data_IF_287263132820
#
_entry.id   IF_287263132820
#
_cell.length_a   1.000
_cell.length_b   1.000
_cell.length_c   1.000
_cell.angle_alpha   90.00
_cell.angle_beta   90.00
_cell.angle_gamma   90.00
#
_symmetry.space_group_name_H-M   'P 1'
#
loop_
_entity.id
_entity.type
_entity.pdbx_description
1 polymer ?
#
# COMPACT_ATOMS: atom_id res chain seq x y z
N UNK A 1 12.71 -22.35 13.51
CA UNK A 1 11.28 -21.35 12.48
C UNK A 1 11.58 -20.03 12.77
N UNK A 2 11.27 -19.70 11.76
CA UNK A 2 10.99 -18.46 11.69
C UNK A 2 9.59 -18.23 12.09
N UNK A 3 9.04 -17.13 12.95
CA UNK A 3 8.06 -16.40 13.34
C UNK A 3 7.73 -15.70 12.38
N UNK A 4 6.10 -16.18 12.50
CA UNK A 4 5.18 -15.42 10.89
C UNK A 4 5.11 -13.59 11.71
N UNK A 5 5.51 -12.54 10.00
CA UNK A 5 5.94 -11.78 10.35
C UNK A 5 4.45 -11.16 9.71
N UNK A 6 4.12 -10.08 10.88
CA UNK A 6 2.84 -9.16 10.18
C UNK A 6 3.16 -8.26 9.25
N UNK A 7 2.48 -7.84 8.18
CA UNK A 7 2.43 -6.94 7.51
C UNK A 7 0.93 -6.38 7.62
N UNK A 8 1.26 -4.57 7.86
CA UNK A 8 0.05 -3.71 7.80
C UNK A 8 0.02 -3.49 6.27
N UNK A 9 -1.31 -3.35 5.97
CA UNK A 9 -1.55 -2.66 4.30
C UNK A 9 -2.55 -1.52 4.47
N UNK A 10 -1.64 -0.46 3.93
CA UNK A 10 -2.18 1.01 3.34
C UNK A 10 -2.36 0.87 1.94
N UNK A 11 -3.77 1.41 1.57
CA UNK A 11 -4.04 1.55 0.19
C UNK A 11 -4.15 2.94 -0.50
N UNK A 12 -3.64 3.59 -0.96
CA UNK A 12 -4.44 4.77 -1.83
C UNK A 12 -5.29 4.54 -2.88
N UNK A 13 -6.40 4.79 -2.74
CA UNK A 13 -7.28 4.22 -3.95
C UNK A 13 -7.47 5.44 -4.93
N UNK A 14 -6.90 6.73 -3.95
CA UNK A 14 -7.05 7.85 -5.49
C UNK A 14 -5.71 7.86 -6.81
N UNK A 15 -4.39 7.46 -5.93
CA UNK A 15 -3.60 7.66 -7.11
C UNK A 15 -3.39 6.05 -7.01
N UNK A 16 -3.93 5.05 -6.45
CA UNK A 16 -3.34 3.40 -7.04
C UNK A 16 -4.39 2.70 -7.31
N UNK A 17 -5.53 3.17 -7.30
CA UNK A 17 -6.86 2.57 -8.37
C UNK A 17 -6.08 0.96 -8.78
N UNK A 18 -7.14 0.30 -8.74
CA UNK A 18 -6.89 -1.12 -9.63
C UNK A 18 -7.64 -1.36 -11.34
N UNK A 19 -6.52 -1.44 -12.39
CA UNK A 19 -7.13 -1.57 -13.35
C UNK A 19 -8.13 -1.84 -13.58
N UNK A 20 -9.04 -1.62 -15.02
CA UNK A 20 -10.37 -2.32 -15.56
C UNK A 20 -10.05 -3.09 -15.36
N UNK A 21 -11.34 -3.75 -15.38
CA UNK A 21 -11.97 -5.21 -15.66
C UNK A 21 -11.15 -6.29 -14.68
N UNK A 22 -10.45 -5.12 -13.54
CA UNK A 22 -10.11 -6.27 -11.97
C UNK A 22 -11.39 -6.33 -11.37
N UNK A 23 -11.43 -7.46 -10.41
CA UNK A 23 -11.93 -7.75 -9.65
C UNK A 23 -11.56 -7.65 -8.17
N UNK A 24 -12.08 -6.11 -7.37
CA UNK A 24 -11.45 -5.53 -6.57
C UNK A 24 -11.64 -6.66 -5.07
N UNK A 25 -12.48 -7.48 -5.09
CA UNK A 25 -12.66 -8.47 -4.01
C UNK A 25 -11.35 -9.85 -3.97
N UNK A 26 -10.68 -9.59 -5.43
CA UNK A 26 -9.53 -10.20 -5.31
C UNK A 26 -8.21 -9.98 -4.51
N UNK A 27 -8.26 -8.70 -4.70
CA UNK A 27 -7.22 -7.38 -4.23
C UNK A 27 -6.10 -8.14 -3.17
N UNK A 28 -6.72 -8.51 -1.93
CA UNK A 28 -6.56 -8.92 -0.65
C UNK A 28 -5.57 -10.45 -1.06
N UNK A 29 -6.05 -11.40 -1.73
CA UNK A 29 -6.03 -12.34 -2.45
C UNK A 29 -4.69 -12.58 -3.32
N UNK A 30 -4.89 -11.03 -4.29
CA UNK A 30 -3.36 -10.89 -4.79
C UNK A 30 -2.20 -10.77 -4.02
N UNK A 31 -2.43 -9.40 -3.18
CA UNK A 31 -1.93 -9.00 -2.21
C UNK A 31 -1.23 -10.10 -1.06
N UNK A 32 -1.86 -11.07 -0.45
CA UNK A 32 -1.53 -12.41 0.00
C UNK A 32 -0.12 -13.09 -0.49
N UNK A 33 -0.41 -13.33 -2.06
CA UNK A 33 -0.13 -14.12 -2.59
C UNK A 33 1.32 -13.37 -2.92
N UNK A 34 1.53 -12.14 -3.46
CA UNK A 34 2.42 -11.18 -3.67
C UNK A 34 3.56 -11.18 -2.34
N UNK A 35 3.20 -10.67 -1.33
CA UNK A 35 3.65 -10.60 -0.05
C UNK A 35 4.34 -12.28 0.32
N UNK A 36 3.99 -13.38 0.37
CA UNK A 36 4.15 -14.88 0.00
C UNK A 36 5.62 -14.93 -0.56
N UNK A 37 5.55 -14.55 -1.99
CA UNK A 37 6.76 -14.68 -2.73
C UNK A 37 7.89 -13.81 -2.08
N UNK A 38 7.49 -12.84 -1.54
CA UNK A 38 8.54 -12.01 -1.25
C UNK A 38 9.34 -12.28 0.44
N UNK A 39 8.32 -12.95 1.35
CA UNK A 39 8.63 -14.16 2.45
C UNK A 39 7.36 -14.57 2.96
N UNK A 40 7.79 -16.13 2.72
CA UNK A 40 6.94 -17.08 3.22
C UNK A 40 6.16 -17.08 4.38
N UNK A 41 6.76 -16.47 5.27
CA UNK A 41 6.16 -16.25 6.80
C UNK A 41 5.45 -14.73 6.73
N UNK A 42 5.08 -14.23 5.80
CA UNK A 42 4.10 -12.51 5.74
C UNK A 42 2.81 -13.07 5.67
N UNK A 43 1.93 -12.28 6.94
CA UNK A 43 0.63 -12.48 6.36
C UNK A 43 0.01 -10.67 6.99
N UNK A 44 -1.13 -10.82 5.90
CA UNK A 44 -1.48 -9.13 7.02
C UNK A 44 -2.55 -8.97 7.89
N UNK A 45 -2.04 -8.28 8.62
CA UNK A 45 -2.35 -7.75 10.31
C UNK A 45 -3.90 -7.12 9.99
N UNK A 46 -4.85 -7.44 10.44
CA UNK A 46 -6.24 -7.21 10.44
C UNK A 46 -6.68 -6.96 9.01
N UNK A 47 -7.17 -5.67 8.51
CA UNK A 47 -7.97 -5.24 7.42
C UNK A 47 -6.78 -4.45 7.14
N UNK A 48 -7.36 -4.20 5.52
CA UNK A 48 -6.36 -3.31 4.66
C UNK A 48 -7.00 -1.86 4.66
N UNK A 49 -6.26 -0.96 4.64
CA UNK A 49 -6.49 0.50 5.55
C UNK A 49 -7.19 1.25 4.28
N UNK A 50 -8.06 1.39 3.58
CA UNK A 50 -8.01 1.91 1.80
C UNK A 50 -8.44 3.67 2.34
N UNK A 51 -7.89 4.61 1.95
CA UNK A 51 -7.48 5.78 2.29
C UNK A 51 -7.67 6.49 0.92
N UNK A 52 -8.55 7.39 1.25
CA UNK A 52 -9.26 8.42 -0.27
C UNK A 52 -10.15 9.23 0.27
N UNK A 53 -10.90 9.89 -0.59
CA UNK A 53 -11.72 11.16 -0.73
C UNK A 53 -13.16 10.40 -0.15
N UNK A 54 -13.71 10.45 0.27
CA UNK A 54 -14.91 10.57 1.15
C UNK A 54 -16.51 10.39 0.15
N UNK A 55 -15.82 10.64 -1.28
CA UNK A 55 -16.90 10.97 -2.28
C UNK A 55 -16.23 10.46 -3.72
N UNK A 56 -17.04 9.89 -3.97
CA UNK A 56 -16.99 9.39 -5.76
C UNK A 56 -17.21 7.74 -5.84
N UNK A 57 -17.02 7.57 -6.84
CA UNK A 57 -17.57 6.22 -7.17
C UNK A 57 -16.32 5.37 -6.83
N UNK A 58 -15.37 5.50 -7.01
CA UNK A 58 -14.31 4.66 -6.17
C UNK A 58 -14.53 4.58 -4.32
N UNK A 59 -14.91 5.67 -4.05
CA UNK A 59 -15.42 5.69 -2.56
C UNK A 59 -16.30 4.59 -2.55
N UNK A 60 -17.88 5.07 -3.24
CA UNK A 60 -19.18 3.77 -2.91
C UNK A 60 -18.51 2.35 -3.19
N UNK A 61 -17.73 2.16 -4.50
CA UNK A 61 -17.08 0.73 -4.76
C UNK A 61 -16.16 0.01 -4.04
N UNK A 62 -15.62 0.61 -2.72
CA UNK A 62 -15.15 0.37 -1.60
C UNK A 62 -16.08 -0.26 -0.33
N UNK A 63 -17.03 0.74 -0.27
CA UNK A 63 -18.15 0.64 0.87
C UNK A 63 -18.90 -0.34 0.81
N UNK A 64 -18.98 -0.95 -0.34
CA UNK A 64 -19.66 -2.56 -1.10
C UNK A 64 -18.67 -3.74 -1.04
N UNK A 65 -17.76 -3.16 -0.52
CA UNK A 65 -16.43 -4.31 -0.27
C UNK A 65 -16.95 -5.52 1.06
N UNK A 66 -16.10 -6.92 1.36
CA UNK A 66 -16.28 -7.13 2.42
C UNK A 66 -15.77 -7.03 3.32
N UNK A 67 -16.20 -6.91 4.70
CA UNK A 67 -15.31 -6.56 5.99
C UNK A 67 -13.89 -6.60 6.05
N UNK A 68 -13.14 -6.98 5.15
CA UNK A 68 -11.71 -6.93 4.79
C UNK A 68 -10.97 -5.78 4.93
N UNK A 69 -11.87 -4.49 4.86
CA UNK A 69 -11.15 -3.16 4.52
C UNK A 69 -11.77 -2.63 5.20
N UNK A 70 -10.89 -1.84 5.78
CA UNK A 70 -11.05 -0.67 6.97
C UNK A 70 -11.36 0.82 6.09
N UNK A 71 -12.20 1.44 5.54
CA UNK A 71 -12.26 2.98 4.96
C UNK A 71 -11.83 3.82 5.87
N UNK A 72 -10.78 5.06 5.63
CA UNK A 72 -10.52 5.87 6.12
C UNK A 72 -10.74 6.91 5.33
N UNK A 73 -12.21 7.36 5.15
CA UNK A 73 -12.19 8.69 4.40
C UNK A 73 -11.76 10.11 4.52
N UNK A 74 -11.12 10.75 3.54
CA UNK A 74 -10.53 12.07 3.88
C UNK A 74 -11.99 12.57 3.52
N UNK A 75 -12.72 13.76 4.62
CA UNK A 75 -13.55 14.72 3.94
C UNK A 75 -13.40 16.26 3.53
N UNK A 76 -13.66 16.72 2.47
CA UNK A 76 -13.08 17.77 1.85
C UNK A 76 -13.59 18.60 3.27
N UNK A 77 -13.09 19.28 3.50
CA UNK A 77 -13.13 20.46 4.54
C UNK A 77 -13.55 21.83 4.16
N UNK A 78 -15.16 22.01 4.86
CA UNK A 78 -15.12 23.50 4.25
C UNK A 78 -14.45 24.18 4.01
N UNK A 79 -13.40 24.78 4.65
CA UNK A 79 -13.02 26.20 5.02
C UNK A 79 -11.29 26.12 4.47
N UNK A 80 -11.47 26.71 3.40
CA UNK A 80 -9.68 27.55 3.68
C UNK A 80 -8.44 26.48 3.34
N UNK A 81 -8.81 25.10 3.53
CA UNK A 81 -7.79 24.03 3.64
C UNK A 81 -7.10 23.44 2.45
N UNK A 82 -5.70 22.56 2.83
CA UNK A 82 -5.68 22.63 1.76
C UNK A 82 -5.91 21.28 0.51
N UNK A 83 -5.64 21.48 -0.55
CA UNK A 83 -6.23 20.76 -1.59
C UNK A 83 -7.01 19.20 -1.10
N UNK A 84 -8.20 18.91 -1.50
CA UNK A 84 -8.17 17.27 -1.19
C UNK A 84 -6.91 16.46 -1.46
N UNK A 85 -6.11 16.52 -2.85
CA UNK A 85 -5.16 15.76 -2.73
C UNK A 85 -4.34 16.06 -1.51
N UNK A 86 -3.67 17.10 -1.14
CA UNK A 86 -2.77 17.08 -0.04
C UNK A 86 -3.27 16.57 1.33
N UNK A 87 -4.66 16.32 1.54
CA UNK A 87 -5.16 15.91 2.67
C UNK A 87 -5.19 14.49 2.48
N UNK A 88 -5.61 13.95 1.26
CA UNK A 88 -5.17 12.38 1.21
C UNK A 88 -3.95 12.08 1.57
N UNK A 89 -2.63 13.09 0.65
CA UNK A 89 -1.28 12.55 1.32
C UNK A 89 -0.95 12.34 2.87
N UNK A 90 -1.61 13.40 3.12
CA UNK A 90 -1.45 13.43 4.79
C UNK A 90 -2.07 12.86 5.31
N UNK A 91 -3.16 12.11 5.54
CA UNK A 91 -3.76 10.67 5.93
C UNK A 91 -3.12 9.87 5.89
N UNK A 92 -2.34 9.65 4.78
CA UNK A 92 -1.60 8.19 4.49
C UNK A 92 -0.50 8.05 4.90
N UNK A 93 0.32 9.49 5.19
CA UNK A 93 1.64 9.87 6.10
C UNK A 93 1.59 9.59 7.69
N UNK A 94 0.23 10.04 8.05
CA UNK A 94 -0.33 9.92 9.49
C UNK A 94 -0.61 8.55 9.78
N UNK A 95 -1.24 7.87 9.04
CA UNK A 95 -1.52 6.39 9.17
C UNK A 95 -0.20 5.38 9.14
N UNK A 96 0.70 6.01 7.83
CA UNK A 96 2.13 5.20 8.19
C UNK A 96 2.80 5.54 8.97
N UNK A 97 2.46 6.67 10.01
CA UNK A 97 3.78 6.72 11.11
C UNK A 97 2.96 6.54 11.79
N UNK A 98 2.08 6.67 12.23
CA UNK A 98 1.19 5.59 13.63
C UNK A 98 1.24 4.47 13.51
N UNK A 99 1.02 3.61 12.11
CA UNK A 99 1.47 2.43 12.44
C UNK A 99 3.09 1.86 12.69
N UNK A 100 4.34 2.42 12.58
CA UNK A 100 5.40 2.20 12.14
C UNK A 100 5.49 2.77 14.17
N UNK A 101 5.05 3.65 14.41
CA UNK A 101 5.16 4.16 15.98
C UNK A 101 4.46 2.84 16.79
N UNK A 102 3.45 2.77 16.57
CA UNK A 102 2.70 1.68 17.67
C UNK A 102 2.91 0.23 17.49
N UNK A 103 3.53 -0.39 16.20
CA UNK A 103 3.77 -1.49 15.95
C UNK A 103 5.06 -1.47 14.97
N UNK A 104 6.15 -2.08 15.01
CA UNK A 104 7.62 -2.55 14.61
C UNK A 104 6.94 -3.65 13.30
N UNK A 105 6.09 -3.55 12.30
CA UNK A 105 5.16 -4.45 11.91
C UNK A 105 6.54 -4.01 10.30
N UNK A 106 6.14 -5.01 9.60
CA UNK A 106 6.60 -4.40 7.89
C UNK A 106 5.14 -3.72 7.12
N UNK A 107 5.09 -2.34 6.76
CA UNK A 107 4.43 -1.60 5.77
C UNK A 107 4.03 -2.19 4.53
N UNK A 108 3.21 -2.12 3.77
CA UNK A 108 3.11 -2.11 2.48
C UNK A 108 1.85 -1.40 2.04
N UNK A 109 2.81 -0.10 1.17
CA UNK A 109 1.82 1.03 1.14
C UNK A 109 1.80 1.01 -0.51
N UNK A 110 0.30 1.29 -0.54
CA UNK A 110 0.05 0.99 -2.13
C UNK A 110 -0.21 2.11 -2.65
N UNK A 111 0.69 3.33 -3.42
CA UNK A 111 0.04 4.65 -3.68
C UNK A 111 0.74 4.80 -4.67
N UNK A 112 0.40 5.54 -5.65
CA UNK A 112 1.36 6.64 -7.02
C UNK A 112 1.51 7.69 -6.25
N UNK A 113 1.16 8.07 -5.08
CA UNK A 113 1.27 9.83 -5.02
C UNK A 113 2.68 10.45 -4.60
N UNK A 114 3.31 11.17 -5.86
CA UNK A 114 4.54 11.92 -5.04
C UNK A 114 4.53 12.18 -3.89
N UNK A 115 4.17 12.89 -2.85
CA UNK A 115 4.28 13.49 -1.82
C UNK A 115 4.26 12.35 -0.63
N UNK A 116 3.32 11.43 -0.74
CA UNK A 116 3.74 10.40 0.36
C UNK A 116 5.27 9.60 -0.22
N UNK A 117 6.30 9.88 -0.73
CA UNK A 117 7.52 8.88 -1.47
C UNK A 117 8.18 9.43 -0.36
N UNK A 118 8.53 10.69 -0.23
CA UNK A 118 9.72 11.49 0.45
C UNK A 118 9.01 10.68 1.92
N UNK A 119 8.05 10.20 2.68
CA UNK A 119 7.76 10.18 4.38
C UNK A 119 8.24 8.49 3.82
N UNK A 120 8.25 8.00 3.51
CA UNK A 120 8.14 6.21 2.81
C UNK A 120 9.77 6.07 2.95
N UNK A 121 10.76 7.05 1.87
CA UNK A 121 11.84 6.95 2.00
C UNK A 121 12.22 7.65 3.44
N UNK A 122 11.86 8.25 4.19
CA UNK A 122 12.50 8.32 5.61
C UNK A 122 12.36 7.67 6.54
N UNK A 123 11.21 7.03 6.59
CA UNK A 123 10.89 5.81 7.65
C UNK A 123 12.24 4.48 6.52
N UNK A 124 12.03 4.10 5.49
CA UNK A 124 12.93 3.47 5.30
C UNK A 124 14.58 3.50 5.64
N UNK A 125 14.87 5.09 5.61
CA UNK A 125 16.45 4.86 6.05
C UNK A 125 16.25 5.04 7.63
N UNK A 126 15.40 4.82 8.33
CA UNK A 126 15.53 4.92 9.45
C UNK A 126 15.28 3.21 10.12
N UNK A 127 15.61 2.20 8.73
CA UNK A 127 15.56 1.10 9.86
C UNK A 127 14.07 0.57 9.34
N UNK A 128 12.84 1.04 8.77
CA UNK A 128 11.80 0.40 8.80
C UNK A 128 11.43 -0.23 7.45
N UNK A 129 11.25 -1.55 7.70
CA UNK A 129 10.69 -2.46 6.09
C UNK A 129 9.43 -2.04 5.88
N UNK A 130 9.64 -1.50 4.95
CA UNK A 130 8.82 -1.05 3.82
C UNK A 130 8.35 -1.57 2.37
N UNK A 131 7.75 -1.59 2.26
CA UNK A 131 7.18 -2.49 1.24
C UNK A 131 6.55 -1.51 0.37
N UNK A 132 6.42 -0.97 -1.38
CA UNK A 132 6.07 -0.16 -1.74
C UNK A 132 5.39 -0.91 -2.99
N UNK A 133 3.84 -0.88 -3.49
CA UNK A 133 3.19 -1.12 -4.51
C UNK A 133 2.84 0.25 -5.55
N UNK A 134 3.40 0.84 -6.67
CA UNK A 134 3.41 1.53 -8.00
C UNK A 134 2.83 1.48 -8.66
N UNK A 135 1.48 2.16 -9.63
CA UNK A 135 0.61 1.90 -10.48
C UNK A 135 1.97 1.81 -11.53
N UNK A 136 1.75 1.53 -12.96
CA UNK A 136 2.69 0.96 -14.09
C UNK A 136 3.45 2.46 -14.29
N UNK A 137 2.26 3.30 -14.38
CA UNK A 137 2.52 4.90 -15.23
C UNK A 137 3.72 5.55 -13.78
N UNK A 138 4.10 5.36 -12.88
CA UNK A 138 4.56 5.90 -11.73
C UNK A 138 6.12 6.14 -12.64
N UNK A 139 6.56 7.68 -11.47
CA UNK A 139 8.16 7.56 -12.15
C UNK A 139 9.27 6.46 -11.62
N UNK A 140 9.66 6.07 -12.54
CA UNK A 140 10.47 5.00 -11.78
C UNK A 140 11.83 5.62 -10.18
N UNK A 141 12.45 6.98 -10.60
CA UNK A 141 12.82 7.55 -9.21
C UNK A 141 12.40 6.83 -7.88
N UNK A 142 10.84 6.48 -7.90
CA UNK A 142 10.55 5.78 -6.52
C UNK A 142 10.63 4.52 -6.32
N UNK A 143 11.24 3.91 -7.15
CA UNK A 143 11.88 2.25 -7.27
C UNK A 143 12.53 2.20 -5.89
N UNK A 144 13.51 3.61 -5.42
CA UNK A 144 14.24 3.62 -4.26
C UNK A 144 14.20 3.81 -3.25
N UNK A 145 12.61 4.17 -3.04
CA UNK A 145 11.77 4.60 -1.95
C UNK A 145 11.37 3.73 -0.78
N UNK A 146 11.77 2.35 -0.93
CA UNK A 146 10.87 1.43 -0.14
C UNK A 146 11.99 0.40 0.32
N UNK A 147 12.29 -0.63 0.67
CA UNK A 147 12.92 -1.67 0.79
C UNK A 147 13.00 -2.98 -0.23
N UNK A 148 11.46 -2.97 -0.71
CA UNK A 148 10.82 -3.98 -1.94
C UNK A 148 9.52 -2.88 -2.53
N UNK A 149 10.40 -2.60 -3.97
CA UNK A 149 8.96 -1.99 -4.63
C UNK A 149 8.61 -2.84 -6.09
N UNK A 150 7.34 -2.96 -6.09
CA UNK A 150 6.69 -3.43 -7.34
C UNK A 150 5.65 -2.97 -7.94
N UNK A 151 5.48 -3.36 -9.37
CA UNK A 151 4.55 -2.56 -9.97
C UNK A 151 3.51 -2.91 -10.01
N UNK A 152 2.08 -2.67 -9.87
CA UNK A 152 0.97 -2.68 -10.13
C UNK A 152 0.75 -3.19 -11.69
N UNK A 153 0.88 -4.13 -12.47
CA UNK A 153 0.33 -4.14 -14.24
C UNK A 153 -0.72 -5.05 -14.30
N UNK A 154 -1.13 -4.89 -15.47
CA UNK A 154 -2.62 -5.56 -15.99
C UNK A 154 -2.00 -6.23 -17.65
N UNK A 155 -1.08 -7.24 -17.68
CA UNK A 155 -0.56 -7.77 -19.08
C UNK A 155 -1.75 -8.80 -19.34
N UNK A 156 -2.39 -9.51 -18.40
CA UNK A 156 -3.09 -10.57 -18.97
C UNK A 156 -4.77 -10.81 -18.18
N UNK A 157 -6.11 -10.02 -18.37
CA UNK A 157 -7.29 -10.15 -17.84
C UNK A 157 -8.04 -11.56 -17.21
N UNK A 158 -7.54 -12.78 -17.98
CA UNK A 158 -7.64 -14.25 -17.15
C UNK A 158 -6.89 -14.63 -16.34
N UNK A 159 -5.83 -13.88 -16.02
CA UNK A 159 -4.78 -14.64 -15.06
C UNK A 159 -4.64 -13.56 -14.28
N UNK A 160 -5.65 -12.46 -13.69
CA UNK A 160 -5.43 -11.51 -12.69
C UNK A 160 -5.63 -11.68 -11.39
N UNK A 161 -4.50 -12.61 -10.85
CA UNK A 161 -4.36 -12.30 -9.53
C UNK A 161 -2.79 -12.16 -9.42
N UNK A 162 -2.03 -11.49 -10.33
CA UNK A 162 -0.24 -11.53 -9.93
C UNK A 162 -0.30 -10.63 -10.95
N UNK A 163 0.39 -9.43 -10.91
CA UNK A 163 1.91 -9.55 -10.59
C UNK A 163 2.52 -8.17 -9.59
N UNK A 164 2.75 -7.96 -8.55
CA UNK A 164 3.59 -7.08 -8.53
C UNK A 164 4.94 -7.50 -8.83
N UNK A 165 5.76 -6.80 -10.01
CA UNK A 165 6.71 -7.33 -10.39
C UNK A 165 7.79 -6.62 -10.00
N UNK A 166 8.91 -6.89 -9.49
CA UNK A 166 10.11 -6.22 -8.89
C UNK A 166 10.49 -4.88 -9.91
N UNK A 167 10.14 -3.71 -9.06
CA UNK A 167 10.59 -2.70 -10.32
C UNK A 167 12.27 -2.20 -10.57
N UNK A 168 12.98 -3.34 -9.60
CA UNK A 168 14.42 -2.49 -10.45
C UNK A 168 15.48 -3.04 -8.88
N UNK A 169 15.08 -3.75 -8.19
CA UNK A 169 16.37 -3.96 -7.21
C UNK A 169 16.06 -5.41 -6.33
N UNK A 170 17.40 -5.92 -5.81
CA UNK A 170 17.26 -7.51 -4.96
C UNK A 170 16.68 -7.33 -3.94
N UNK A 171 15.72 -8.08 -3.97
CA UNK A 171 14.95 -8.46 -2.52
C UNK A 171 15.74 -8.59 -1.70
N UNK A 172 16.32 -7.57 -0.64
CA UNK A 172 16.84 -7.70 0.46
C UNK A 172 16.44 -8.94 1.32
N UNK A 173 17.09 -10.03 2.17
CA UNK A 173 16.79 -10.65 3.15
C UNK A 173 15.49 -9.80 4.15
N UNK A 174 14.86 -9.65 4.39
CA UNK A 174 14.03 -9.38 5.44
C UNK A 174 14.80 -9.19 7.24
N UNK A 175 14.93 -8.19 7.73
CA UNK A 175 15.90 -8.08 9.00
C UNK A 175 15.05 -8.73 9.75
N UNK A 176 15.49 -9.83 10.31
CA UNK A 176 15.14 -11.08 11.61
C UNK A 176 14.81 -9.76 12.22
N UNK A 177 13.45 -9.30 13.00
CA UNK A 177 13.10 -8.28 14.37
C UNK A 177 13.68 -9.18 15.62
N UNK A 178 14.88 -8.93 16.00
CA UNK A 178 14.69 -9.35 17.36
C UNK A 178 14.28 -9.29 18.49
N UNK A 179 13.67 -10.12 19.11
CA UNK A 179 12.62 -9.68 20.47
C UNK A 179 13.24 -9.39 21.14
#
# INVERSE_FOLDING_TARGET
>A
MSSPAAVTVIWDFQYAWIPEGYDLRSLKTSIKSALKRCNPDFFIEGKLIAVGHAIGDRHQAITMLPDDFELSPVQPDNARTPDPEDQTALELVLKLSMKVLHNRANILVISGNHDVMGAINRWTQRGIFIMLALPESSDPSFYHCANVTWLLSSEDPERVAATMVNGGGPIPPVPRIRG
#
